data_IF_085675296723
#
_entry.id   IF_085675296723
#
_cell.length_a   1.000
_cell.length_b   1.000
_cell.length_c   1.000
_cell.angle_alpha   90.00
_cell.angle_beta   90.00
_cell.angle_gamma   90.00
#
_symmetry.space_group_name_H-M   'P 1'
#
loop_
_entity.id
_entity.type
_entity.pdbx_description
1 polymer ?
#
# COMPACT_ATOMS: atom_id res chain seq x y z
N UNK A 1 39.58 7.12 68.98
CA UNK A 1 38.44 8.28 69.27
C UNK A 1 38.32 8.68 68.23
N UNK A 2 36.85 8.98 68.15
CA UNK A 2 36.20 9.55 67.19
C UNK A 2 35.72 9.16 65.91
N UNK A 3 35.18 8.21 65.74
CA UNK A 3 34.04 8.05 64.62
C UNK A 3 33.41 9.08 63.77
N UNK A 4 33.74 8.72 62.50
CA UNK A 4 32.91 9.76 61.35
C UNK A 4 32.11 8.80 60.71
N UNK A 5 30.94 9.47 61.25
CA UNK A 5 30.07 8.75 60.82
C UNK A 5 29.60 9.90 58.87
N UNK A 6 29.86 7.99 58.18
CA UNK A 6 29.52 8.67 56.98
C UNK A 6 28.02 7.89 56.09
N UNK A 7 27.19 9.01 56.52
CA UNK A 7 25.85 8.72 56.12
C UNK A 7 26.08 9.01 54.80
N UNK A 8 25.98 7.49 53.67
CA UNK A 8 25.78 7.63 52.09
C UNK A 8 24.64 7.50 52.22
N UNK A 9 24.01 8.97 51.32
CA UNK A 9 23.03 9.27 51.70
C UNK A 9 22.60 8.47 49.95
N UNK A 10 21.94 7.45 49.87
CA UNK A 10 21.47 6.89 48.83
C UNK A 10 20.19 7.52 47.97
N UNK A 11 20.92 8.31 46.87
CA UNK A 11 19.65 9.26 46.35
C UNK A 11 19.14 8.20 45.13
N UNK A 12 18.46 7.88 45.01
CA UNK A 12 17.39 6.61 44.45
C UNK A 12 17.22 7.68 43.18
N UNK A 13 17.77 7.74 42.04
CA UNK A 13 17.57 8.84 40.74
C UNK A 13 15.99 7.32 40.29
N UNK A 14 15.08 7.81 40.19
CA UNK A 14 13.99 7.39 39.65
C UNK A 14 13.26 8.03 38.38
N UNK A 15 14.51 7.82 37.46
CA UNK A 15 14.35 7.72 35.97
C UNK A 15 12.79 7.27 35.22
N UNK A 16 12.04 8.36 35.58
CA UNK A 16 10.75 8.54 34.86
C UNK A 16 11.11 8.65 33.51
N UNK A 17 10.86 6.77 32.64
CA UNK A 17 10.89 6.72 31.31
C UNK A 17 9.51 6.96 31.08
N UNK A 18 8.94 8.40 30.78
CA UNK A 18 8.20 8.31 29.52
C UNK A 18 8.52 8.28 28.69
N UNK A 19 7.46 7.28 28.91
CA UNK A 19 6.78 6.47 27.54
C UNK A 19 6.23 7.53 27.05
N UNK A 20 6.53 8.20 25.59
CA UNK A 20 6.17 8.81 24.81
C UNK A 20 5.17 8.45 24.12
N UNK A 21 3.41 8.32 24.10
CA UNK A 21 2.87 7.67 23.16
C UNK A 21 3.12 8.95 22.05
N UNK A 22 4.24 8.58 21.18
CA UNK A 22 3.94 9.11 19.87
C UNK A 22 3.13 8.87 19.02
N UNK A 23 2.46 9.51 18.37
CA UNK A 23 1.44 9.38 17.71
C UNK A 23 1.85 9.84 16.29
N UNK A 24 2.00 8.25 15.56
CA UNK A 24 2.29 8.45 14.37
C UNK A 24 1.44 9.37 13.12
N UNK A 25 2.65 10.31 12.75
CA UNK A 25 1.95 10.99 11.04
C UNK A 25 1.11 10.49 10.88
N UNK A 26 0.07 11.10 10.54
CA UNK A 26 -0.83 10.84 9.27
C UNK A 26 -0.22 10.45 7.92
N UNK A 27 -0.75 9.16 7.25
CA UNK A 27 -0.07 8.17 6.16
C UNK A 27 -0.58 9.11 4.72
N UNK A 28 -1.01 10.60 4.68
CA UNK A 28 -1.34 11.18 3.61
C UNK A 28 -0.27 10.95 2.29
N UNK A 29 0.97 11.08 1.94
CA UNK A 29 2.04 10.49 1.27
C UNK A 29 1.27 8.98 0.80
N UNK A 30 0.88 8.60 1.07
CA UNK A 30 0.84 6.57 1.06
C UNK A 30 -0.47 6.76 0.52
N UNK A 31 -1.66 7.57 0.68
CA UNK A 31 -3.31 7.17 1.28
C UNK A 31 -2.96 7.94 -0.54
N UNK A 32 -1.78 9.01 -0.97
CA UNK A 32 -2.21 9.87 -2.76
C UNK A 32 -1.11 8.71 -3.48
N UNK A 33 -0.07 8.09 -2.84
CA UNK A 33 0.22 6.65 -3.71
C UNK A 33 -0.54 6.15 -4.42
N UNK A 34 -1.29 5.17 -2.96
CA UNK A 34 -2.12 4.08 -3.03
C UNK A 34 -3.78 4.50 -4.52
N UNK A 35 -4.06 5.82 -4.18
CA UNK A 35 -5.11 6.06 -4.80
C UNK A 35 -4.66 6.41 -6.38
N UNK A 36 -3.53 6.97 -6.36
CA UNK A 36 -2.75 7.36 -7.83
C UNK A 36 -2.75 5.80 -8.41
N UNK A 37 -2.21 5.17 -7.83
CA UNK A 37 -2.10 3.24 -8.65
C UNK A 37 -3.35 3.14 -8.97
N UNK A 38 -4.27 2.79 -7.93
CA UNK A 38 -5.81 2.11 -8.38
C UNK A 38 -6.56 3.04 -9.26
N UNK A 39 -6.12 4.49 -9.24
CA UNK A 39 -6.35 4.85 -10.87
C UNK A 39 -5.90 4.44 -12.20
N UNK A 40 -4.58 4.53 -12.29
CA UNK A 40 -3.60 3.77 -13.20
C UNK A 40 -4.32 2.34 -13.80
N UNK A 41 -4.34 1.20 -12.54
CA UNK A 41 -5.59 -0.18 -12.78
C UNK A 41 -6.38 0.17 -12.96
N UNK A 42 -7.22 1.13 -12.91
CA UNK A 42 -9.02 1.55 -13.83
C UNK A 42 -8.56 1.93 -14.77
N UNK A 43 -7.58 3.12 -15.42
CA UNK A 43 -7.33 3.34 -16.56
C UNK A 43 -6.40 2.47 -17.78
N UNK A 44 -5.80 1.55 -17.23
CA UNK A 44 -5.39 0.14 -17.85
C UNK A 44 -6.57 -0.90 -18.06
N UNK A 45 -7.49 -0.69 -17.41
CA UNK A 45 -9.02 -1.88 -18.11
C UNK A 45 -9.17 -2.81 -17.44
N UNK A 46 -8.66 -2.78 -15.58
CA UNK A 46 -8.15 -3.55 -14.47
C UNK A 46 -9.51 -4.21 -14.40
N UNK A 47 -11.38 -3.80 -14.74
CA UNK A 47 -12.24 -3.81 -14.74
C UNK A 47 -12.98 -5.01 -15.71
N UNK A 48 -12.00 -4.95 -16.66
CA UNK A 48 -12.39 -5.94 -17.84
C UNK A 48 -11.69 -7.56 -17.59
N UNK A 49 -10.71 -7.59 -16.65
CA UNK A 49 -10.12 -8.40 -16.44
C UNK A 49 -10.59 -9.24 -15.05
N UNK A 50 -11.04 -10.23 -14.78
CA UNK A 50 -11.94 -11.03 -13.68
C UNK A 50 -10.74 -10.68 -12.83
N UNK A 51 -9.57 -10.80 -12.42
CA UNK A 51 -8.28 -11.05 -11.09
C UNK A 51 -7.76 -9.79 -11.04
N UNK A 52 -7.92 -9.30 -12.20
CA UNK A 52 -7.80 -7.28 -12.04
C UNK A 52 -8.39 -6.78 -10.92
N UNK A 53 -9.97 -7.22 -11.07
CA UNK A 53 -11.25 -6.65 -11.09
C UNK A 53 -11.22 -6.83 -9.60
N UNK A 54 -10.76 -8.33 -9.27
CA UNK A 54 -10.87 -8.34 -7.70
C UNK A 54 -10.03 -7.79 -7.05
N UNK A 55 -8.49 -7.77 -7.67
CA UNK A 55 -7.09 -6.79 -6.77
C UNK A 55 -7.40 -5.06 -6.47
N UNK A 56 -8.24 -4.82 -7.61
CA UNK A 56 -9.13 -3.32 -7.75
C UNK A 56 -10.23 -3.13 -6.92
N UNK A 57 -10.74 -3.73 -6.04
CA UNK A 57 -11.89 -4.18 -5.37
C UNK A 57 -11.02 -4.02 -4.07
N UNK A 58 -10.55 -5.01 -3.47
CA UNK A 58 -9.80 -5.20 -2.56
C UNK A 58 -9.02 -4.07 -2.13
N UNK A 59 -8.70 -3.23 -3.34
CA UNK A 59 -7.39 -2.63 -3.16
C UNK A 59 -8.53 -1.09 -2.46
N UNK A 60 -9.52 -0.76 -3.14
CA UNK A 60 -10.75 0.43 -3.30
C UNK A 60 -11.21 -0.32 -1.54
N UNK A 61 -11.73 -0.93 -0.96
CA UNK A 61 -12.27 -1.27 0.43
C UNK A 61 -10.97 -1.28 1.08
N UNK A 62 -9.71 -1.71 1.01
CA UNK A 62 -8.36 -1.32 2.25
C UNK A 62 -8.51 0.58 2.17
N UNK A 63 -8.36 1.33 1.13
CA UNK A 63 -8.38 2.41 0.86
C UNK A 63 -9.53 3.21 1.97
N UNK A 64 -11.06 2.66 2.07
CA UNK A 64 -11.78 2.90 2.65
C UNK A 64 -11.39 2.72 3.97
N UNK A 65 -11.16 1.70 4.21
CA UNK A 65 -10.76 1.27 5.86
C UNK A 65 -9.81 2.03 6.28
N UNK A 66 -8.62 2.10 5.40
CA UNK A 66 -7.70 3.03 6.20
C UNK A 66 -7.98 4.75 5.93
N UNK A 67 -9.00 4.95 5.24
CA UNK A 67 -9.23 6.49 5.74
C UNK A 67 -10.25 6.46 7.15
N UNK A 68 -10.85 5.23 7.30
CA UNK A 68 -11.94 5.19 8.53
C UNK A 68 -10.94 5.25 10.02
N UNK A 69 -9.64 4.11 9.82
CA UNK A 69 -8.56 4.51 10.80
C UNK A 69 -7.70 5.36 10.91
N UNK A 70 -7.68 6.61 9.95
CA UNK A 70 -7.16 7.74 9.85
C UNK A 70 -8.10 8.63 10.46
N UNK A 71 -9.50 8.76 10.40
CA UNK A 71 -10.60 9.67 10.99
C UNK A 71 -10.72 9.24 12.57
N UNK A 72 -10.61 8.01 12.92
CA UNK A 72 -9.99 7.45 14.34
C UNK A 72 -8.96 8.01 14.88
N UNK A 73 -7.90 8.15 14.39
CA UNK A 73 -6.36 8.80 14.47
C UNK A 73 -5.53 7.40 14.84
N UNK A 74 -5.99 6.53 14.35
CA UNK A 74 -5.53 4.84 14.42
C UNK A 74 -4.42 5.54 13.05
N UNK A 75 -3.29 5.86 13.09
CA UNK A 75 -2.47 5.93 12.06
C UNK A 75 -1.45 4.85 11.61
N UNK A 76 -1.13 3.62 12.76
CA UNK A 76 -0.27 2.96 12.25
C UNK A 76 -1.38 2.19 11.37
N UNK A 77 -2.64 2.09 12.04
CA UNK A 77 -3.61 0.49 11.01
C UNK A 77 -4.12 1.30 10.13
N UNK A 78 -3.70 2.52 9.76
CA UNK A 78 -3.94 3.22 8.56
C UNK A 78 -2.88 3.13 7.71
N UNK A 79 -1.69 3.04 8.21
CA UNK A 79 -0.46 2.74 7.50
C UNK A 79 -0.54 1.38 6.84
N UNK A 80 -0.72 0.33 7.97
CA UNK A 80 -0.67 -1.01 7.23
C UNK A 80 -1.96 -1.23 6.17
N UNK A 81 -2.71 -0.53 6.26
CA UNK A 81 -4.22 -1.01 5.25
C UNK A 81 -3.54 -0.22 3.89
N UNK A 82 -3.20 1.02 3.57
CA UNK A 82 -2.73 1.87 2.86
C UNK A 82 -1.55 0.76 2.09
N UNK A 83 -0.68 0.07 2.64
CA UNK A 83 0.39 -0.57 2.22
C UNK A 83 -0.61 -1.97 1.79
N UNK A 84 -1.37 -2.53 1.89
CA UNK A 84 -2.08 -3.15 1.01
C UNK A 84 -2.92 -3.17 -0.17
N UNK A 85 -3.58 -1.84 0.23
CA UNK A 85 -4.44 -0.77 -0.60
C UNK A 85 -3.13 -0.56 -1.78
N UNK A 86 -1.88 -0.35 -1.94
CA UNK A 86 -0.90 -0.16 -2.65
C UNK A 86 -0.31 -1.72 -3.18
N UNK A 87 -0.43 -2.92 -2.76
CA UNK A 87 -0.09 -3.97 -3.28
C UNK A 87 -1.19 -4.56 -3.97
N UNK A 88 -2.63 -4.55 -3.68
CA UNK A 88 -3.53 -5.40 -4.31
C UNK A 88 -3.74 -3.86 -5.47
N UNK A 89 -3.45 -2.63 -5.81
CA UNK A 89 -3.68 -1.97 -6.69
C UNK A 89 -2.53 -2.12 -7.74
N UNK A 90 -1.34 -2.49 -7.45
CA UNK A 90 -0.52 -2.93 -7.91
C UNK A 90 -0.24 -4.10 -8.88
N UNK A 91 -0.78 -5.25 -8.35
CA UNK A 91 -0.98 -6.34 -8.54
C UNK A 91 -2.68 -6.39 -9.90
N UNK A 92 -3.45 -5.45 -9.38
CA UNK A 92 -4.23 -5.30 -10.62
C UNK A 92 -3.79 -4.95 -11.41
N UNK A 93 -3.38 -3.69 -11.35
CA UNK A 93 -2.28 -2.78 -12.68
C UNK A 93 -1.87 -3.72 -13.24
N UNK A 94 -1.16 -4.96 -12.94
CA UNK A 94 0.31 -5.43 -13.54
C UNK A 94 -0.87 -6.65 -14.47
N UNK A 95 -1.75 -7.19 -13.76
CA UNK A 95 -2.75 -8.05 -14.70
C UNK A 95 -3.62 -7.12 -15.79
N UNK A 96 -3.82 -6.25 -15.45
CA UNK A 96 -4.44 -5.25 -16.88
C UNK A 96 -3.53 -5.63 -17.60
N UNK A 97 -2.28 -4.54 -17.28
CA UNK A 97 -1.61 -4.73 -18.39
C UNK A 97 -1.42 -5.44 -19.41
N UNK A 98 -0.76 -6.68 -18.68
CA UNK A 98 -0.49 -8.06 -19.13
C UNK A 98 -1.52 -8.87 -19.68
N UNK A 99 -2.35 -8.27 -19.95
CA UNK A 99 -4.17 -8.96 -20.67
C UNK A 99 -3.81 -8.16 -21.89
N UNK A 100 -3.78 -6.67 -21.73
CA UNK A 100 -4.03 -5.94 -22.88
C UNK A 100 -3.08 -6.14 -23.92
N UNK A 101 -1.17 -6.57 -23.30
CA UNK A 101 0.02 -6.76 -24.00
C UNK A 101 -0.32 -8.21 -24.46
N UNK A 102 -1.08 -8.87 -24.13
CA UNK A 102 -1.16 -10.46 -24.48
C UNK A 102 -2.35 -10.41 -25.59
N UNK A 103 -3.47 -9.19 -25.88
CA UNK A 103 -4.40 -9.04 -27.03
C UNK A 103 -3.94 -8.67 -27.70
N UNK A 104 -2.74 -7.43 -27.61
CA UNK A 104 -2.33 -6.89 -29.16
C UNK A 104 -1.11 -7.82 -29.70
N UNK A 105 -0.53 -8.63 -29.29
CA UNK A 105 0.51 -10.13 -29.79
C UNK A 105 -0.34 -10.57 -30.12
N UNK A 106 -1.35 -10.88 -29.78
CA UNK A 106 -2.55 -12.06 -30.37
C UNK A 106 -3.03 -11.34 -32.03
N UNK A 107 -3.53 -9.87 -32.00
CA UNK A 107 -3.63 -9.07 -32.91
C UNK A 107 -3.01 -8.94 -33.93
N UNK A 108 -1.83 -8.78 -33.55
CA UNK A 108 -0.71 -8.06 -34.72
C UNK A 108 -0.76 -10.03 -34.97
N UNK A 109 -0.37 -10.84 -34.59
CA UNK A 109 -0.30 -12.05 -35.32
C UNK A 109 -1.28 -12.44 -35.95
N UNK A 110 -2.51 -12.54 -35.56
CA UNK A 110 -3.73 -12.79 -36.93
C UNK A 110 -3.38 -11.26 -38.04
N UNK A 111 -2.75 -10.64 -37.97
CA UNK A 111 -2.71 -9.69 -39.36
C UNK A 111 -1.65 -10.00 -39.51
N UNK A 112 -0.54 -10.32 -39.71
CA UNK A 112 0.62 -11.32 -40.05
C UNK A 112 -0.30 -12.10 -40.84
N UNK A 113 -0.60 -13.02 -40.29
CA UNK A 113 -1.25 -14.40 -41.05
C UNK A 113 -2.23 -13.84 -42.25
N UNK A 114 -3.02 -13.11 -41.80
CA UNK A 114 -3.94 -12.36 -42.88
C UNK A 114 -3.18 -11.80 -44.18
N UNK A 115 -1.71 -10.95 -43.85
CA UNK A 115 -1.36 -10.67 -45.23
C UNK A 115 -0.87 -11.87 -45.72
N UNK A 116 -0.16 -12.47 -44.98
CA UNK A 116 1.04 -13.78 -45.75
C UNK A 116 -0.26 -14.80 -46.89
N UNK A 117 -1.45 -14.91 -46.13
CA UNK A 117 -2.42 -15.69 -46.69
C UNK A 117 -2.89 -14.31 -48.26
N UNK A 118 -2.69 -13.07 -48.37
CA UNK A 118 -3.00 -12.47 -49.33
C UNK A 118 -2.21 -12.31 -50.44
N UNK A 119 -0.31 -13.12 -49.89
CA UNK A 119 0.61 -12.82 -50.26
C UNK A 119 0.76 -14.56 -51.42
N UNK A 120 -0.01 -15.74 -51.69
CA UNK A 120 0.19 -16.91 -51.99
C UNK A 120 -0.87 -16.20 -53.29
#
# INVERSE_FOLDING_TARGET
>A
MKHLNSVVSLSALVALFAVGCGSSAVPLDRLTDAKATVRAAQEAGAQSTPQAALHLKMANDELASAQKAMDDSDNDRARLLLNQAQADADLSLSLARGTTEKQQAQEAQAKIDGLMKQAQ
#
